data_IF_924240412399
#
_entry.id   IF_924240412399
#
_cell.length_a   1.000
_cell.length_b   1.000
_cell.length_c   1.000
_cell.angle_alpha   90.00
_cell.angle_beta   90.00
_cell.angle_gamma   90.00
#
_symmetry.space_group_name_H-M   'P 1'
#
loop_
_entity.id
_entity.type
_entity.pdbx_description
1 polymer ?
#
# COMPACT_ATOMS: atom_id res chain seq x y z
N UNK A 1 3.28 -12.48 11.74
CA UNK A 1 2.53 -11.73 12.03
C UNK A 1 2.41 -10.61 12.36
N UNK A 2 3.18 -9.93 11.64
CA UNK A 2 3.97 -8.19 11.92
C UNK A 2 2.73 -7.29 11.35
N UNK A 3 2.72 -6.00 12.29
CA UNK A 3 1.57 -5.25 11.62
C UNK A 3 1.70 -4.97 10.40
N UNK A 4 0.85 -5.00 9.39
CA UNK A 4 1.09 -4.73 8.23
C UNK A 4 1.64 -5.59 7.04
N UNK A 5 1.88 -6.89 7.81
CA UNK A 5 2.70 -8.08 6.54
C UNK A 5 1.30 -8.23 5.83
N UNK A 6 0.09 -8.55 6.39
CA UNK A 6 -1.52 -9.02 5.59
C UNK A 6 -1.88 -7.95 4.72
N UNK A 7 -1.40 -6.56 4.83
CA UNK A 7 -1.96 -5.73 3.46
C UNK A 7 -1.16 -5.77 2.51
N UNK A 8 -0.19 -6.45 2.88
CA UNK A 8 1.27 -6.49 1.88
C UNK A 8 0.92 -7.38 0.78
N UNK A 9 0.73 -8.36 1.32
CA UNK A 9 0.41 -10.09 1.00
C UNK A 9 -0.81 -9.67 -0.04
N UNK A 10 -1.82 -9.26 0.87
CA UNK A 10 -3.27 -8.97 -0.13
C UNK A 10 -2.93 -7.67 -1.41
N UNK A 11 -2.35 -6.94 -1.33
CA UNK A 11 -1.99 -5.95 -2.14
C UNK A 11 -1.27 -6.34 -3.40
N UNK A 12 -0.16 -7.61 -2.34
CA UNK A 12 0.88 -8.46 -4.25
C UNK A 12 -0.75 -8.90 -5.29
N UNK A 13 -1.14 -10.12 -4.27
CA UNK A 13 -2.14 -10.99 -4.43
C UNK A 13 -3.31 -9.85 -5.53
N UNK A 14 -3.58 -8.74 -5.02
CA UNK A 14 -4.23 -8.10 -5.64
C UNK A 14 -3.83 -7.34 -7.18
N UNK A 15 -2.78 -6.90 -6.71
CA UNK A 15 -1.89 -6.58 -8.18
C UNK A 15 -1.28 -8.01 -9.06
N UNK A 16 -1.09 -8.74 -9.10
CA UNK A 16 -1.24 -10.22 -9.40
C UNK A 16 -2.95 -10.59 -10.66
N UNK A 17 -3.77 -10.06 -9.35
CA UNK A 17 -4.85 -10.60 -10.17
C UNK A 17 -5.27 -9.11 -11.15
N UNK A 18 -4.66 -8.16 -11.33
CA UNK A 18 -5.29 -6.79 -11.62
C UNK A 18 -6.36 -5.83 -11.39
N UNK A 19 -6.21 -6.31 -9.50
CA UNK A 19 -7.61 -5.62 -8.69
C UNK A 19 -6.70 -4.49 -8.58
N UNK A 20 -7.74 -3.21 -8.34
CA UNK A 20 -7.43 -2.16 -7.83
C UNK A 20 -8.59 -2.04 -6.44
N UNK A 21 -7.34 -2.27 -5.28
CA UNK A 21 -8.19 -2.06 -4.02
C UNK A 21 -7.00 -1.33 -3.49
N UNK A 22 -7.69 -1.03 -1.99
CA UNK A 22 -6.57 -0.26 -0.94
C UNK A 22 -5.51 -0.58 -0.81
N UNK A 23 -5.24 -1.74 -0.19
CA UNK A 23 -3.78 -3.17 -0.08
C UNK A 23 -2.95 -2.99 -1.57
N UNK A 24 -3.68 -3.06 -2.96
CA UNK A 24 -3.02 -2.79 -3.92
C UNK A 24 -2.25 -1.18 -4.73
N UNK A 25 -3.33 -0.66 -4.06
CA UNK A 25 -2.82 1.15 -4.44
C UNK A 25 -1.58 1.18 -3.04
N UNK A 26 -1.73 0.56 -2.00
CA UNK A 26 -0.34 0.71 -1.11
C UNK A 26 0.50 0.22 -1.52
N UNK A 27 0.76 -1.01 -1.97
CA UNK A 27 2.00 -2.08 -2.46
C UNK A 27 2.63 -0.90 -3.66
N UNK A 28 1.10 -0.61 -4.50
CA UNK A 28 2.24 0.42 -5.72
C UNK A 28 2.91 1.82 -5.21
N UNK A 29 2.48 2.08 -4.05
CA UNK A 29 3.04 3.56 -3.46
C UNK A 29 4.28 3.22 -2.72
N UNK A 30 4.46 2.15 -2.28
CA UNK A 30 5.60 1.70 -1.37
C UNK A 30 6.30 1.14 -2.19
N UNK A 31 6.41 0.65 -3.53
CA UNK A 31 6.81 -0.37 -4.43
C UNK A 31 8.63 -0.13 -4.54
N UNK A 32 8.80 0.99 -4.94
CA UNK A 32 10.53 1.38 -4.78
C UNK A 32 11.19 0.88 -3.42
N UNK A 33 10.88 1.23 -1.97
CA UNK A 33 11.33 0.88 -0.90
C UNK A 33 11.26 -0.43 -0.86
N UNK A 34 9.97 -1.18 -0.75
CA UNK A 34 9.77 -2.70 -0.62
C UNK A 34 10.52 -3.49 -1.60
N UNK A 35 10.73 -2.87 -2.54
CA UNK A 35 12.00 -3.74 -3.53
C UNK A 35 13.19 -3.56 -2.77
N UNK A 36 13.40 -2.72 -2.61
CA UNK A 36 15.06 -2.08 -2.04
C UNK A 36 15.08 -3.22 -0.52
N UNK A 37 13.73 -2.96 0.18
CA UNK A 37 14.05 -4.30 1.06
C UNK A 37 13.62 -5.81 1.50
N UNK A 38 13.55 -5.98 -0.59
CA UNK A 38 13.69 -7.73 -0.74
C UNK A 38 12.22 -8.22 -1.03
N UNK A 39 11.18 -7.80 -0.89
CA UNK A 39 9.96 -7.77 -1.30
C UNK A 39 9.59 -8.32 -3.03
N UNK A 40 9.11 -9.02 -3.55
CA UNK A 40 8.98 -9.56 -4.74
C UNK A 40 7.62 -8.21 -5.05
N UNK A 41 7.56 -7.25 -5.87
CA UNK A 41 6.49 -6.41 -5.95
C UNK A 41 7.02 -6.46 -7.27
N UNK A 42 5.26 -6.89 -7.84
CA UNK A 42 4.69 -7.27 -9.67
C UNK A 42 5.30 -5.95 -10.04
N UNK A 43 5.85 -5.87 -11.18
CA UNK A 43 6.50 -4.50 -12.39
C UNK A 43 5.00 -3.83 -12.78
N UNK A 44 4.12 -4.71 -12.61
CA UNK A 44 2.93 -3.60 -12.87
C UNK A 44 2.27 -2.81 -11.88
N UNK A 45 2.72 -2.35 -10.98
CA UNK A 45 2.34 -1.37 -10.62
C UNK A 45 1.12 -0.52 -10.89
N UNK A 46 0.48 0.30 -10.26
CA UNK A 46 -1.11 1.02 -10.59
C UNK A 46 -0.30 2.69 -10.86
N UNK A 47 -0.75 3.23 -11.71
CA UNK A 47 -0.53 4.44 -11.59
C UNK A 47 -0.95 5.29 -10.82
N UNK A 48 -0.19 6.57 -10.64
CA UNK A 48 -0.92 8.02 -9.71
C UNK A 48 -1.58 7.44 -8.48
N UNK A 49 -0.93 5.68 -7.90
CA UNK A 49 -1.49 5.49 -6.70
C UNK A 49 -2.19 6.22 -5.65
N UNK A 50 -1.27 7.18 -4.86
CA UNK A 50 -2.06 8.40 -4.03
C UNK A 50 -2.89 8.72 -4.39
N UNK A 51 -2.74 8.92 -5.53
CA UNK A 51 -4.56 10.19 -6.18
C UNK A 51 -5.53 9.66 -5.96
N UNK A 52 -5.22 7.60 -6.69
CA UNK A 52 -6.36 6.60 -7.42
C UNK A 52 -6.64 6.73 -5.45
N UNK A 53 -5.98 6.24 -4.33
CA UNK A 53 -6.25 6.05 -3.18
C UNK A 53 -6.98 7.20 -2.62
N UNK A 54 -6.67 7.71 -2.41
CA UNK A 54 -7.05 9.06 -2.20
C UNK A 54 -9.48 9.34 -2.64
N UNK A 55 -8.74 9.41 -3.80
CA UNK A 55 -10.33 9.08 -4.73
C UNK A 55 -11.24 7.89 -3.97
N UNK A 56 -10.82 6.91 -3.97
CA UNK A 56 -11.26 5.60 -3.31
C UNK A 56 -11.94 5.80 -2.20
N UNK A 57 -11.17 6.06 -1.42
CA UNK A 57 -11.46 6.34 0.23
C UNK A 57 -12.41 8.03 0.54
N UNK A 58 -12.30 8.41 -0.35
CA UNK A 58 -13.30 9.80 -0.69
C UNK A 58 -14.46 9.62 -1.10
N UNK A 59 -14.60 8.40 -1.98
CA UNK A 59 -15.81 8.39 -2.90
C UNK A 59 -16.69 7.21 -1.44
N UNK A 60 -16.24 6.67 -1.03
CA UNK A 60 -16.73 5.74 0.48
C UNK A 60 -17.48 6.65 1.63
N UNK A 61 -16.57 7.92 2.13
CA UNK A 61 -16.63 8.77 2.86
C UNK A 61 -16.00 10.32 2.76
N UNK A 62 -16.16 11.00 2.56
CA UNK A 62 -15.12 11.70 2.00
C UNK A 62 -14.95 12.96 3.25
N UNK A 63 -15.54 13.11 4.44
CA UNK A 63 -15.44 13.53 5.43
C UNK A 63 -14.19 12.80 6.08
N UNK A 64 -13.96 11.42 6.11
CA UNK A 64 -12.95 10.82 6.77
C UNK A 64 -11.78 10.58 5.74
N UNK A 65 -11.74 11.27 4.20
CA UNK A 65 -11.10 10.46 3.81
C UNK A 65 -9.71 10.65 3.88
N UNK A 66 -9.62 11.98 4.10
CA UNK A 66 -7.98 12.59 4.55
C UNK A 66 -7.71 11.92 5.88
N UNK A 67 -8.15 11.19 6.99
CA UNK A 67 -7.61 10.90 8.15
C UNK A 67 -7.61 9.15 8.01
N UNK A 68 -7.62 8.86 6.82
CA UNK A 68 -8.42 6.77 6.70
C UNK A 68 -6.66 7.26 5.62
N UNK A 69 -6.62 8.30 4.65
CA UNK A 69 -5.38 8.37 4.13
C UNK A 69 -4.37 8.16 4.99
N UNK A 70 -3.70 8.93 5.44
CA UNK A 70 -2.72 9.43 6.32
C UNK A 70 -2.60 7.96 7.33
N UNK A 71 -3.89 7.32 8.05
CA UNK A 71 -3.72 6.25 8.56
C UNK A 71 -3.20 4.97 7.89
N UNK A 72 -3.54 4.80 6.91
CA UNK A 72 -3.11 4.04 5.81
C UNK A 72 -1.73 4.24 5.06
N UNK A 73 -1.03 5.75 4.63
CA UNK A 73 0.38 5.99 4.64
C UNK A 73 1.31 6.01 6.08
N UNK A 74 0.52 5.95 7.26
CA UNK A 74 1.63 5.67 8.49
C UNK A 74 1.68 4.32 8.46
N UNK A 75 0.76 3.19 8.65
CA UNK A 75 1.07 2.04 8.58
C UNK A 75 1.92 1.12 7.46
N UNK A 76 1.87 1.85 6.05
CA UNK A 76 2.86 1.39 4.98
C UNK A 76 4.48 1.76 5.82
N UNK A 77 4.79 3.37 6.30
CA UNK A 77 5.81 3.85 6.35
C UNK A 77 6.40 3.13 7.76
N UNK A 78 5.32 2.79 8.48
CA UNK A 78 5.81 1.38 9.76
C UNK A 78 6.08 0.22 9.60
N UNK A 79 5.85 -0.49 8.36
CA UNK A 79 6.09 -1.64 7.75
C UNK A 79 7.21 -1.40 7.32
N UNK A 80 7.51 -0.61 5.98
CA UNK A 80 8.64 -0.14 5.66
C UNK A 80 10.24 -0.32 6.35
N UNK A 81 9.49 0.32 7.29
CA UNK A 81 10.75 0.89 8.52
C UNK A 81 11.07 -0.63 9.15
N UNK A 82 10.21 -1.11 9.50
CA UNK A 82 10.30 -2.62 9.87
C UNK A 82 10.99 -3.16 9.69
N UNK A 83 10.58 -3.15 7.95
CA UNK A 83 11.40 -4.24 6.87
C UNK A 83 12.86 -4.28 7.14
N UNK A 84 13.52 -2.68 6.56
CA UNK A 84 14.83 -2.29 6.78
C UNK A 84 15.36 -2.47 8.21
N UNK A 85 14.80 -2.41 9.21
CA UNK A 85 15.77 -2.70 10.37
C UNK A 85 16.04 -3.97 10.98
N UNK A 86 15.15 -4.79 10.34
CA UNK A 86 15.13 -6.35 10.88
C UNK A 86 15.57 -7.23 9.67
N UNK A 87 16.77 -6.39 8.64
CA UNK A 87 17.53 -6.87 7.99
C UNK A 87 19.12 -6.98 8.25
#
# INVERSE_FOLDING_TARGET
MKPGEEIIEQGIADLEAGLETIPSLLVSIGAPRLRTAGLEIPVNTIDDPEHRLYKLLASENQDSAHSRYNAHLRRLVSFERALECGI
#
